data_IF_218119697755
#
_entry.id   IF_218119697755
#
_cell.length_a   1.000
_cell.length_b   1.000
_cell.length_c   1.000
_cell.angle_alpha   90.00
_cell.angle_beta   90.00
_cell.angle_gamma   90.00
#
_symmetry.space_group_name_H-M   'P 1'
#
loop_
_entity.id
_entity.type
_entity.pdbx_description
1 polymer ?
#
# COMPACT_ATOMS: atom_id res chain seq x y z
N UNK A 1 -5.71 -2.99 -7.29
CA UNK A 1 -5.03 -3.19 -6.85
C UNK A 1 -5.56 -2.98 -5.24
N UNK A 2 -4.33 -4.07 -4.62
CA UNK A 2 -4.84 -3.88 -3.11
C UNK A 2 -3.19 -3.69 -2.61
N UNK A 3 -3.17 -3.23 -1.29
CA UNK A 3 -2.20 -2.76 -0.33
C UNK A 3 -2.44 -3.50 0.98
N UNK A 4 -1.71 -3.85 1.21
CA UNK A 4 -1.53 -5.09 2.78
C UNK A 4 -0.39 -4.52 3.64
N UNK A 5 -0.15 -4.43 4.58
CA UNK A 5 0.62 -3.85 5.21
C UNK A 5 0.66 -3.67 7.08
N UNK A 6 1.58 -2.97 7.77
CA UNK A 6 1.27 -2.95 8.99
C UNK A 6 1.66 -0.96 9.15
N UNK A 7 0.75 -0.45 9.94
CA UNK A 7 0.46 0.61 10.28
C UNK A 7 -0.85 1.51 9.07
N UNK A 8 -0.93 2.67 9.88
CA UNK A 8 -2.00 3.35 9.11
C UNK A 8 -3.24 2.62 8.80
N UNK A 9 -3.42 1.95 9.63
CA UNK A 9 -4.98 0.66 9.53
C UNK A 9 -5.05 0.06 8.58
N UNK A 10 -3.63 -0.32 7.74
CA UNK A 10 -3.49 -1.48 7.01
C UNK A 10 -2.91 -2.83 8.19
N UNK A 11 -3.56 -4.08 7.48
CA UNK A 11 -2.79 -5.35 8.01
C UNK A 11 -2.46 -6.22 6.97
N UNK A 12 -1.62 -6.96 7.49
CA UNK A 12 -1.00 -8.29 6.46
C UNK A 12 -1.41 -9.55 6.08
N UNK A 13 -2.51 -9.35 6.70
CA UNK A 13 -3.92 -10.50 6.49
C UNK A 13 -5.17 -10.17 6.23
N UNK A 14 -5.50 -8.48 5.83
CA UNK A 14 -6.63 -8.46 5.23
C UNK A 14 -6.10 -7.13 3.89
N UNK A 15 -5.90 -6.97 2.84
CA UNK A 15 -5.85 -6.19 1.88
C UNK A 15 -7.24 -4.96 1.89
N UNK A 16 -6.27 -3.79 2.18
CA UNK A 16 -7.21 -3.09 1.49
C UNK A 16 -7.25 -2.71 0.14
N UNK A 17 -8.38 -2.32 -0.39
CA UNK A 17 -8.58 -1.98 -1.58
C UNK A 17 -7.96 -0.58 -2.27
N UNK A 18 -7.47 -0.60 -2.59
CA UNK A 18 -6.94 1.04 -3.30
C UNK A 18 -7.94 1.19 -4.53
N UNK A 19 -8.36 2.70 -4.31
CA UNK A 19 -8.79 3.63 -5.42
C UNK A 19 -7.78 3.84 -7.13
N UNK A 20 -8.41 3.11 -7.95
CA UNK A 20 -8.43 3.53 -9.24
C UNK A 20 -8.45 5.22 -9.61
N UNK A 21 -7.02 5.83 -9.75
CA UNK A 21 -6.91 7.40 -10.43
C UNK A 21 -6.95 7.58 -11.60
N UNK A 22 -7.03 6.54 -12.57
CA UNK A 22 -6.95 6.49 -13.58
C UNK A 22 -5.71 6.01 -14.26
N UNK A 23 -5.83 5.54 -15.59
CA UNK A 23 -4.49 4.35 -16.44
C UNK A 23 -3.97 3.62 -15.42
N UNK A 24 -2.82 3.56 -15.01
CA UNK A 24 -2.29 2.27 -14.47
C UNK A 24 -1.37 2.78 -12.85
N UNK A 25 -2.53 3.98 -12.29
CA UNK A 25 -2.44 4.83 -11.40
C UNK A 25 -4.06 4.08 -10.07
N UNK A 26 -3.19 3.75 -8.99
CA UNK A 26 -3.47 3.39 -7.79
C UNK A 26 -3.24 4.21 -6.35
N UNK A 27 -4.18 4.96 -5.86
CA UNK A 27 -4.01 5.59 -4.85
C UNK A 27 -4.96 4.85 -3.64
N UNK A 28 -4.26 5.32 -2.38
CA UNK A 28 -4.56 4.52 -0.79
C UNK A 28 -3.96 5.62 -0.09
N UNK A 29 -5.00 6.14 0.29
CA UNK A 29 -5.51 7.40 1.45
C UNK A 29 -5.37 6.87 3.03
N UNK A 30 -4.87 7.37 3.54
CA UNK A 30 -5.28 6.76 5.15
C UNK A 30 -5.09 8.09 6.24
N UNK A 31 -6.06 8.53 7.31
CA UNK A 31 -6.48 9.76 8.16
C UNK A 31 -5.73 9.25 9.70
N UNK A 32 -5.42 7.66 9.50
CA UNK A 32 -5.05 7.31 10.96
C UNK A 32 -3.56 7.64 11.83
N UNK A 33 -3.84 8.09 13.30
CA UNK A 33 -2.28 8.41 13.15
C UNK A 33 -1.30 7.57 13.25
N UNK A 34 -0.35 7.95 12.36
CA UNK A 34 0.85 7.18 12.46
C UNK A 34 1.57 7.27 13.25
N UNK A 35 2.52 6.37 14.10
CA UNK A 35 3.34 6.62 14.97
C UNK A 35 4.69 6.28 14.13
N UNK A 36 5.36 6.62 13.12
CA UNK A 36 6.44 6.17 12.17
C UNK A 36 6.22 5.77 11.16
N UNK A 37 7.11 4.95 10.23
CA UNK A 37 7.03 4.21 9.01
C UNK A 37 5.85 3.43 8.86
N UNK A 38 5.06 3.67 7.75
CA UNK A 38 4.03 2.56 7.52
C UNK A 38 4.92 1.26 6.34
N UNK A 39 4.97 0.19 6.85
CA UNK A 39 5.21 -0.84 5.84
C UNK A 39 4.56 -1.77 4.71
N UNK A 40 4.45 -2.29 3.85
CA UNK A 40 3.04 -2.83 2.95
C UNK A 40 3.47 -2.81 1.92
N UNK A 41 3.05 -3.94 1.32
CA UNK A 41 3.47 -4.57 -0.38
C UNK A 41 2.33 -4.55 -1.03
N UNK A 42 2.15 -4.63 -2.11
CA UNK A 42 1.05 -4.23 -2.95
C UNK A 42 0.65 -5.78 -3.45
N UNK A 43 -0.81 -6.19 -3.96
CA UNK A 43 -1.03 -7.41 -4.30
C UNK A 43 -1.77 -7.15 -5.92
N UNK A 44 -1.83 -7.98 -6.59
CA UNK A 44 -3.06 -8.00 -8.17
C UNK A 44 -4.33 -8.94 -7.15
N UNK A 45 -5.65 -8.24 -7.20
CA UNK A 45 -6.69 -9.39 -6.85
C UNK A 45 -6.22 -9.77 -4.98
N UNK A 46 -5.77 -8.91 -4.48
CA UNK A 46 -5.25 -9.71 -2.65
C UNK A 46 -4.79 -10.78 -3.15
N UNK A 47 -4.42 -11.50 -4.14
CA UNK A 47 -3.41 -12.50 -4.24
C UNK A 47 -2.31 -12.92 -4.64
N UNK A 48 -1.98 -12.07 -5.85
CA UNK A 48 -0.82 -11.81 -6.56
C UNK A 48 0.78 -10.67 -5.72
N UNK A 49 1.30 -11.14 -4.90
CA UNK A 49 2.43 -10.12 -4.62
C UNK A 49 3.16 -9.31 -5.35
N UNK A 50 3.16 -8.27 -5.79
CA UNK A 50 4.48 -7.45 -6.42
C UNK A 50 5.77 -8.33 -5.54
N UNK A 51 6.72 -8.47 -6.56
CA UNK A 51 8.26 -8.56 -6.80
C UNK A 51 8.98 -7.76 -5.90
N UNK A 52 10.11 -8.14 -5.22
CA UNK A 52 10.66 -7.63 -4.36
C UNK A 52 10.57 -7.32 -2.46
N UNK A 53 11.07 -6.75 -1.80
CA UNK A 53 11.06 -6.50 -0.61
C UNK A 53 9.80 -6.01 -0.21
N UNK A 54 9.30 -5.99 1.00
CA UNK A 54 8.55 -5.03 1.43
C UNK A 54 8.74 -3.36 1.27
N UNK A 55 7.86 -2.79 1.05
CA UNK A 55 7.90 -1.03 0.80
C UNK A 55 7.83 -0.70 2.02
N UNK A 56 8.60 0.65 2.16
CA UNK A 56 7.90 1.62 3.72
C UNK A 56 7.79 2.98 3.23
N UNK A 57 6.59 3.67 3.45
CA UNK A 57 6.99 5.09 3.38
C UNK A 57 6.24 5.36 5.39
N UNK A 58 6.79 6.85 5.13
CA UNK A 58 6.82 7.98 6.10
C UNK A 58 5.30 8.23 6.49
N UNK A 59 4.88 8.61 7.32
CA UNK A 59 3.90 9.30 7.84
C UNK A 59 3.74 10.73 7.53
N UNK A 60 2.95 11.60 7.00
CA UNK A 60 2.64 12.77 6.69
C UNK A 60 3.56 13.43 5.45
N UNK A 61 3.57 12.09 4.35
CA UNK A 61 4.54 12.05 2.97
C UNK A 61 3.68 11.60 1.73
N UNK A 62 3.52 11.76 0.88
CA UNK A 62 3.06 11.48 -0.49
C UNK A 62 4.19 10.52 -1.16
N UNK A 63 3.98 9.23 -0.76
CA UNK A 63 5.00 8.29 -1.37
C UNK A 63 4.46 7.77 -2.85
N UNK A 64 4.87 7.97 -3.74
CA UNK A 64 4.74 7.34 -5.22
C UNK A 64 5.90 6.15 -5.56
N UNK A 65 5.05 4.84 -5.43
CA UNK A 65 5.82 3.51 -6.07
C UNK A 65 5.36 2.89 -6.81
N UNK A 66 6.09 2.32 -7.87
CA UNK A 66 5.92 1.44 -9.22
C UNK A 66 6.48 -0.18 -9.13
N UNK A 67 5.44 -0.49 -8.26
CA UNK A 67 5.49 -2.25 -8.32
C UNK A 67 5.58 -2.86 -9.01
N UNK A 68 6.60 -4.08 -9.37
CA UNK A 68 6.46 -4.83 -10.49
C UNK A 68 5.69 -6.31 -10.18
N UNK A 69 5.01 -6.73 -11.21
CA UNK A 69 4.56 -8.00 -10.86
C UNK A 69 4.60 -9.40 -11.72
#
# INVERSE_FOLDING_TARGET
MFIRGEGGGLSWEKGALMENAGNDVWVWTTDAALKGNVSFKFLLNDEGWCAGENMTAKAGETTTLYPAF
#
